data_IF_552554578636
#
_entry.id   IF_552554578636
#
_cell.length_a   1.000
_cell.length_b   1.000
_cell.length_c   1.000
_cell.angle_alpha   90.00
_cell.angle_beta   90.00
_cell.angle_gamma   90.00
#
_symmetry.space_group_name_H-M   'P 1'
#
loop_
_entity.id
_entity.type
_entity.pdbx_description
1 polymer ?
#
# COMPACT_ATOMS: atom_id res chain seq x y z
N UNK A 1 20.92 -4.19 -38.26
CA UNK A 1 20.68 -4.74 -39.50
C UNK A 1 19.14 -4.20 -40.08
N UNK A 2 19.71 -3.43 -41.35
CA UNK A 2 19.62 -2.69 -42.50
C UNK A 2 18.37 -0.92 -41.48
N UNK A 3 19.86 -0.02 -41.44
CA UNK A 3 19.49 1.21 -41.13
C UNK A 3 20.36 2.05 -41.86
N UNK A 4 20.86 2.23 -42.85
CA UNK A 4 21.92 3.65 -43.12
C UNK A 4 21.70 3.40 -44.95
N UNK A 5 20.48 4.12 -45.12
CA UNK A 5 20.37 5.21 -46.98
C UNK A 5 19.16 4.93 -47.32
N UNK A 6 17.95 6.54 -46.77
CA UNK A 6 17.26 6.44 -46.79
C UNK A 6 16.70 8.03 -46.23
N UNK A 7 17.02 8.96 -47.11
CA UNK A 7 16.27 10.45 -46.97
C UNK A 7 14.75 10.50 -46.73
N UNK A 8 14.49 9.88 -45.46
CA UNK A 8 12.84 9.52 -44.93
C UNK A 8 12.41 11.07 -44.44
N UNK A 9 11.96 12.42 -45.00
CA UNK A 9 11.25 13.23 -45.33
C UNK A 9 10.25 13.23 -44.65
N UNK A 10 10.58 12.94 -43.17
CA UNK A 10 8.92 13.60 -42.45
C UNK A 10 8.04 13.97 -43.19
N UNK A 11 7.01 13.24 -43.14
CA UNK A 11 5.76 14.17 -43.83
C UNK A 11 5.32 14.99 -43.46
N UNK A 12 5.25 15.80 -44.54
CA UNK A 12 4.25 17.07 -44.27
C UNK A 12 3.30 17.35 -43.27
N UNK A 13 2.36 16.34 -42.80
CA UNK A 13 1.52 16.00 -41.79
C UNK A 13 2.14 15.67 -40.29
N UNK A 14 3.30 15.33 -40.35
CA UNK A 14 4.08 14.89 -38.72
C UNK A 14 5.05 16.95 -39.25
N UNK A 15 5.15 17.45 -39.24
CA UNK A 15 5.89 18.83 -39.54
C UNK A 15 4.70 19.44 -38.76
N UNK A 16 3.73 19.46 -40.02
CA UNK A 16 2.49 20.56 -39.54
C UNK A 16 1.77 20.02 -38.24
N UNK A 17 1.67 19.14 -37.44
CA UNK A 17 1.30 18.55 -36.17
C UNK A 17 2.64 18.75 -35.33
N UNK A 18 3.68 18.75 -35.37
CA UNK A 18 4.90 19.01 -34.50
C UNK A 18 4.92 20.95 -34.42
N UNK A 19 4.57 21.42 -35.56
CA UNK A 19 4.55 22.87 -35.24
C UNK A 19 3.05 23.50 -34.41
N UNK A 20 2.15 22.59 -34.51
CA UNK A 20 1.11 22.89 -33.81
C UNK A 20 0.75 22.85 -32.36
N UNK A 21 1.56 21.89 -31.92
CA UNK A 21 2.34 21.45 -30.58
C UNK A 21 3.14 22.38 -29.75
N UNK A 22 3.86 23.35 -30.07
CA UNK A 22 4.76 24.52 -29.66
C UNK A 22 3.94 25.09 -28.72
N UNK A 23 2.32 25.43 -28.71
CA UNK A 23 1.39 26.44 -27.61
C UNK A 23 2.03 25.61 -26.24
N UNK A 24 2.89 25.86 -25.36
CA UNK A 24 2.68 26.11 -23.62
C UNK A 24 1.06 26.01 -23.78
N UNK A 25 0.69 24.94 -23.25
CA UNK A 25 -0.99 25.84 -21.98
C UNK A 25 -0.30 25.39 -20.83
N UNK A 26 -0.70 26.38 -19.51
CA UNK A 26 -0.64 26.41 -18.28
C UNK A 26 0.16 24.66 -17.93
N UNK A 27 -1.22 23.89 -18.33
CA UNK A 27 -1.35 22.35 -17.99
C UNK A 27 0.07 21.91 -18.19
N UNK A 28 0.55 22.04 -19.18
CA UNK A 28 1.66 21.69 -20.08
C UNK A 28 3.17 21.65 -19.11
N UNK A 29 2.90 23.44 -18.91
CA UNK A 29 3.81 23.91 -18.13
C UNK A 29 4.43 23.09 -16.82
N UNK A 30 3.04 23.44 -16.18
CA UNK A 30 3.04 22.36 -14.64
C UNK A 30 3.81 21.26 -14.69
N UNK A 31 2.97 20.19 -15.66
CA UNK A 31 3.26 18.67 -15.48
C UNK A 31 4.21 18.29 -16.19
N UNK A 32 4.78 19.11 -16.76
CA UNK A 32 5.71 18.64 -17.39
C UNK A 32 7.33 19.54 -17.18
N UNK A 33 8.24 18.55 -16.33
CA UNK A 33 8.54 16.85 -16.47
C UNK A 33 7.57 16.62 -15.82
N UNK A 34 7.05 15.45 -15.56
CA UNK A 34 6.19 14.65 -14.40
C UNK A 34 6.85 14.39 -13.60
N UNK A 35 6.99 13.81 -12.51
CA UNK A 35 7.96 12.90 -11.43
C UNK A 35 8.33 11.71 -12.03
N UNK A 36 7.45 11.05 -11.91
CA UNK A 36 7.48 9.44 -11.98
C UNK A 36 6.57 8.97 -13.06
N UNK A 37 7.56 7.89 -13.82
CA UNK A 37 6.93 7.08 -14.58
C UNK A 37 7.31 6.10 -14.31
N UNK A 38 6.22 4.80 -14.13
CA UNK A 38 5.96 3.67 -13.39
C UNK A 38 5.53 2.62 -14.82
N UNK A 39 6.44 1.50 -15.21
CA UNK A 39 6.32 1.10 -16.18
C UNK A 39 6.68 -0.31 -16.32
N UNK A 40 6.35 -1.38 -17.32
CA UNK A 40 7.47 -2.56 -17.58
C UNK A 40 8.88 -2.56 -18.47
N UNK A 41 9.38 -3.80 -17.80
CA UNK A 41 10.47 -3.88 -18.73
C UNK A 41 10.59 -4.13 -20.18
N UNK A 42 9.58 -4.52 -20.49
CA UNK A 42 9.07 -5.13 -21.71
C UNK A 42 8.77 -3.53 -22.74
N UNK A 43 8.44 -2.82 -22.15
CA UNK A 43 8.18 -1.55 -23.41
C UNK A 43 9.22 -0.15 -23.01
N UNK A 44 10.45 -0.94 -22.49
CA UNK A 44 11.22 0.14 -22.31
C UNK A 44 12.25 0.90 -23.51
N UNK A 45 11.86 0.08 -24.74
CA UNK A 45 12.80 0.27 -26.22
C UNK A 45 11.38 1.25 -26.86
N UNK A 46 10.34 0.59 -26.86
CA UNK A 46 9.41 0.77 -27.59
C UNK A 46 8.90 2.03 -26.73
N UNK A 47 8.41 2.29 -25.82
CA UNK A 47 7.70 3.28 -25.06
C UNK A 47 8.36 4.40 -24.50
N UNK A 48 9.46 4.23 -23.60
CA UNK A 48 9.98 4.71 -22.75
C UNK A 48 11.40 5.60 -23.40
N UNK A 49 11.57 4.77 -24.23
CA UNK A 49 12.96 5.57 -25.31
C UNK A 49 11.92 6.40 -26.12
N UNK A 50 11.24 6.83 -26.29
CA UNK A 50 10.29 7.25 -27.44
C UNK A 50 9.65 8.38 -26.87
N UNK A 51 9.09 8.49 -25.74
CA UNK A 51 8.91 9.55 -24.77
C UNK A 51 10.21 10.10 -24.34
N UNK A 52 11.33 10.04 -23.95
CA UNK A 52 12.43 10.69 -23.97
C UNK A 52 12.69 11.39 -25.31
N UNK A 53 12.67 10.50 -26.45
CA UNK A 53 13.37 11.17 -27.52
C UNK A 53 11.87 12.50 -27.97
N UNK A 54 11.13 12.11 -28.19
CA UNK A 54 10.40 12.94 -28.10
C UNK A 54 10.38 14.63 -27.55
N UNK A 55 10.06 14.04 -26.13
CA UNK A 55 9.96 15.37 -25.27
C UNK A 55 11.28 16.18 -25.28
N UNK A 56 12.63 15.40 -25.67
CA UNK A 56 13.54 16.31 -25.64
C UNK A 56 13.63 16.80 -27.46
N UNK A 57 12.97 16.69 -28.31
CA UNK A 57 13.12 17.09 -29.61
C UNK A 57 11.83 18.24 -29.48
N UNK A 58 10.96 18.14 -28.88
CA UNK A 58 9.96 19.43 -28.73
C UNK A 58 10.20 20.32 -27.44
N UNK A 59 10.91 19.35 -26.29
CA UNK A 59 10.93 21.07 -25.52
C UNK A 59 12.11 20.83 -24.59
N UNK A 60 13.15 20.07 -25.04
CA UNK A 60 14.62 20.19 -24.71
C UNK A 60 14.88 19.96 -23.63
N UNK A 61 13.51 19.04 -22.71
CA UNK A 61 14.05 18.20 -21.15
C UNK A 61 13.30 17.30 -21.10
N UNK A 62 13.92 16.31 -19.96
CA UNK A 62 13.30 14.75 -19.84
C UNK A 62 11.57 14.62 -19.55
N UNK A 63 10.98 13.73 -20.17
CA UNK A 63 9.84 14.29 -19.80
C UNK A 63 9.37 13.63 -18.09
N UNK A 64 10.14 12.86 -17.64
CA UNK A 64 10.07 12.39 -16.13
C UNK A 64 11.28 12.68 -15.38
N UNK A 65 11.17 12.70 -14.04
CA UNK A 65 12.37 12.53 -12.75
C UNK A 65 12.83 11.14 -12.80
N UNK A 66 11.67 10.40 -12.56
CA UNK A 66 12.13 8.93 -11.69
C UNK A 66 11.41 7.92 -12.97
N UNK A 67 11.99 6.95 -13.31
CA UNK A 67 11.51 5.63 -13.80
C UNK A 67 11.65 4.25 -12.82
N UNK A 68 10.06 3.96 -12.11
CA UNK A 68 9.85 2.69 -11.47
C UNK A 68 9.72 1.53 -12.64
N UNK A 69 10.45 0.41 -12.34
CA UNK A 69 10.34 -0.69 -13.41
C UNK A 69 9.51 -1.82 -12.90
N UNK A 70 8.54 -2.20 -12.40
CA UNK A 70 7.95 -2.92 -11.67
C UNK A 70 8.37 -4.00 -12.48
N UNK A 71 8.18 -5.63 -11.76
CA UNK A 71 8.51 -6.82 -11.98
C UNK A 71 7.46 -7.63 -12.48
N UNK A 72 7.72 -8.11 -13.88
CA UNK A 72 6.36 -8.70 -13.99
C UNK A 72 5.80 -10.03 -13.52
N UNK A 73 4.44 -10.08 -13.92
CA UNK A 73 3.79 -11.28 -12.87
C UNK A 73 3.43 -12.39 -13.67
N UNK A 74 4.48 -13.63 -13.68
CA UNK A 74 4.66 -14.75 -13.91
C UNK A 74 3.63 -16.15 -13.66
N UNK A 75 2.92 -16.81 -14.49
CA UNK A 75 2.46 -18.09 -14.03
C UNK A 75 3.47 -19.25 -12.87
N UNK A 76 2.88 -19.95 -12.04
CA UNK A 76 3.52 -21.05 -11.50
C UNK A 76 4.49 -21.64 -12.06
N UNK A 77 4.74 -21.33 -13.55
CA UNK A 77 5.80 -22.20 -14.13
C UNK A 77 6.92 -21.42 -14.68
N UNK A 78 6.55 -19.82 -14.88
CA UNK A 78 7.06 -18.72 -14.86
C UNK A 78 7.27 -18.06 -15.95
N UNK A 79 5.51 -18.97 -16.84
CA UNK A 79 5.72 -18.54 -18.11
C UNK A 79 4.85 -17.11 -17.97
N UNK A 80 5.07 -16.32 -19.20
CA UNK A 80 4.23 -15.06 -19.17
C UNK A 80 2.65 -14.82 -19.21
N UNK A 81 2.11 -14.00 -18.47
CA UNK A 81 0.39 -14.54 -18.60
C UNK A 81 0.37 -14.05 -20.14
N UNK A 82 -0.62 -14.77 -20.11
CA UNK A 82 -1.45 -14.06 -21.64
C UNK A 82 -3.28 -14.66 -21.87
N UNK A 83 -3.73 -14.01 -22.47
CA UNK A 83 -5.29 -14.71 -22.56
C UNK A 83 -5.19 -16.01 -23.62
N UNK A 84 -4.07 -16.51 -24.40
CA UNK A 84 -3.81 -17.30 -25.88
C UNK A 84 -3.59 -18.17 -24.81
N UNK A 85 -2.33 -18.33 -23.47
CA UNK A 85 -2.13 -19.20 -22.85
C UNK A 85 -3.79 -19.50 -21.78
N UNK A 86 -4.65 -18.93 -21.33
CA UNK A 86 -5.56 -19.00 -20.57
C UNK A 86 -4.58 -18.96 -19.09
N UNK A 87 -3.46 -19.02 -18.95
CA UNK A 87 -2.56 -18.75 -17.51
C UNK A 87 -2.93 -17.34 -16.78
N UNK A 88 -3.81 -16.69 -17.25
CA UNK A 88 -3.87 -15.06 -16.47
C UNK A 88 -4.91 -15.11 -15.42
N UNK A 89 -5.09 -14.52 -14.55
CA UNK A 89 -5.93 -14.23 -13.23
C UNK A 89 -6.35 -13.01 -13.03
N UNK A 90 -7.78 -12.61 -13.80
CA UNK A 90 -8.66 -11.49 -13.81
C UNK A 90 -8.72 -10.57 -12.61
N UNK A 91 -8.43 -9.70 -12.56
CA UNK A 91 -7.97 -9.11 -11.48
C UNK A 91 -9.38 -8.35 -10.86
N UNK A 92 -10.65 -8.67 -11.98
CA UNK A 92 -12.04 -8.46 -11.40
C UNK A 92 -12.40 -9.72 -10.48
N UNK A 93 -12.19 -10.73 -11.27
CA UNK A 93 -12.43 -12.42 -10.49
C UNK A 93 -12.16 -12.21 -9.03
N UNK A 94 -10.46 -11.68 -8.68
CA UNK A 94 -10.16 -11.49 -7.60
C UNK A 94 -10.36 -10.55 -6.51
N UNK A 95 -11.20 -9.59 -7.27
CA UNK A 95 -11.72 -8.78 -6.47
C UNK A 95 -13.32 -9.31 -5.94
N UNK A 96 -13.80 -9.88 -6.70
CA UNK A 96 -15.09 -10.87 -5.85
C UNK A 96 -15.03 -11.43 -5.01
N UNK A 97 -13.40 -12.35 -5.11
CA UNK A 97 -13.56 -13.49 -4.14
C UNK A 97 -12.97 -13.25 -3.01
N UNK A 98 -11.79 -12.03 -2.77
CA UNK A 98 -10.89 -11.79 -2.25
C UNK A 98 -11.13 -10.73 -1.72
N UNK A 99 -11.76 -9.78 -2.56
CA UNK A 99 -11.69 -7.87 -2.28
C UNK A 99 -10.57 -7.33 -2.86
N UNK A 100 -10.72 -6.15 -3.26
CA UNK A 100 -10.19 -5.23 -3.80
C UNK A 100 -8.72 -5.16 -3.13
N UNK A 101 -8.61 -4.54 -1.35
CA UNK A 101 -7.67 -4.28 -0.88
C UNK A 101 -6.71 -5.39 -0.35
N UNK A 102 -7.34 -7.09 -0.13
CA UNK A 102 -6.62 -8.34 -1.02
C UNK A 102 -5.49 -8.03 -2.02
N UNK A 103 -5.95 -8.10 -3.32
CA UNK A 103 -5.82 -7.66 -4.64
C UNK A 103 -4.45 -6.80 -4.32
N UNK A 104 -4.87 -5.33 -4.16
CA UNK A 104 -3.80 -4.15 -4.07
C UNK A 104 -2.43 -4.75 -2.58
N UNK A 105 -2.88 -5.20 -1.48
CA UNK A 105 -1.65 -5.59 -0.98
C UNK A 105 -0.93 -6.73 -1.06
N UNK A 106 -1.48 -8.36 -1.81
CA UNK A 106 -0.59 -8.59 -2.19
C UNK A 106 -0.19 -8.68 -3.63
N UNK A 107 -0.74 -7.76 -4.51
CA UNK A 107 -0.03 -7.21 -5.62
C UNK A 107 1.46 -6.28 -5.15
N UNK A 108 1.31 -5.25 -3.99
CA UNK A 108 2.67 -4.48 -2.93
C UNK A 108 3.38 -5.19 -2.89
N UNK A 109 2.69 -5.84 -1.98
CA UNK A 109 3.89 -6.84 -1.34
C UNK A 109 4.84 -8.26 -2.31
N UNK A 110 4.05 -8.60 -3.63
CA UNK A 110 4.88 -8.81 -4.76
C UNK A 110 6.17 -7.70 -5.59
N UNK A 111 5.57 -6.67 -5.30
CA UNK A 111 6.48 -5.94 -5.75
C UNK A 111 8.21 -5.52 -5.45
N UNK A 112 8.94 -6.78 -5.74
CA UNK A 112 10.34 -6.91 -4.57
C UNK A 112 11.07 -6.27 -6.24
N UNK A 113 12.48 -5.61 -6.03
CA UNK A 113 13.00 -5.05 -7.06
C UNK A 113 13.58 -5.61 -8.31
N UNK A 114 13.86 -6.66 -8.22
CA UNK A 114 14.96 -7.35 -9.23
C UNK A 114 13.94 -8.72 -9.74
N UNK A 115 13.05 -9.31 -9.54
CA UNK A 115 13.20 -10.51 -10.03
C UNK A 115 11.42 -10.43 -10.64
N UNK A 116 11.18 -10.93 -11.63
CA UNK A 116 9.73 -11.33 -11.82
C UNK A 116 9.15 -12.37 -10.77
N UNK A 117 8.32 -11.95 -10.33
CA UNK A 117 7.13 -12.86 -9.97
C UNK A 117 6.09 -13.81 -10.23
N UNK A 118 6.30 -15.33 -9.47
CA UNK A 118 5.19 -16.45 -9.96
C UNK A 118 4.83 -16.14 -9.14
N UNK A 119 3.15 -16.54 -9.76
CA UNK A 119 1.87 -16.69 -9.31
C UNK A 119 1.20 -17.80 -9.67
N UNK A 120 1.35 -18.89 -8.91
CA UNK A 120 0.45 -19.88 -8.89
C UNK A 120 -0.92 -19.88 -9.09
N UNK A 121 -1.14 -20.11 -10.44
CA UNK A 121 -2.66 -19.94 -11.17
C UNK A 121 -3.05 -21.50 -10.61
N UNK A 122 -4.93 -21.36 -9.87
CA UNK A 122 -5.68 -22.08 -9.56
C UNK A 122 -6.85 -22.04 -9.74
N UNK A 123 -7.75 -22.91 -10.52
CA UNK A 123 -9.14 -22.59 -10.26
C UNK A 123 -9.82 -22.76 -9.04
N UNK A 124 -10.46 -21.64 -8.72
CA UNK A 124 -11.61 -21.78 -8.07
C UNK A 124 -12.43 -23.07 -7.85
N UNK A 125 -12.79 -23.58 -7.11
CA UNK A 125 -13.63 -24.87 -6.95
C UNK A 125 -14.93 -24.38 -7.19
N UNK A 126 -15.88 -22.94 -6.36
CA UNK A 126 -16.84 -22.27 -6.18
C UNK A 126 -17.10 -22.33 -8.04
N UNK A 127 -16.21 -20.83 -8.39
CA UNK A 127 -16.61 -20.32 -9.86
C UNK A 127 -16.08 -20.74 -10.94
N UNK A 128 -15.11 -21.74 -10.65
CA UNK A 128 -14.10 -22.09 -11.96
C UNK A 128 -13.14 -21.39 -12.75
N UNK A 129 -13.12 -20.38 -11.88
CA UNK A 129 -12.26 -18.92 -12.36
C UNK A 129 -11.04 -19.03 -12.22
N UNK A 130 -10.45 -18.68 -12.80
CA UNK A 130 -8.46 -18.45 -12.04
C UNK A 130 -8.39 -18.03 -10.93
N UNK A 131 -7.55 -17.90 -9.82
CA UNK A 131 -7.06 -17.47 -8.77
C UNK A 131 -5.92 -17.67 -8.34
N UNK A 132 -5.25 -17.25 -7.38
CA UNK A 132 -3.86 -17.71 -6.68
C UNK A 132 -4.13 -17.94 -5.52
N UNK A 133 -3.13 -18.88 -4.34
CA UNK A 133 -3.15 -18.49 -2.83
C UNK A 133 -2.48 -17.06 -2.37
N UNK A 134 -1.77 -16.74 -3.74
CA UNK A 134 -1.37 -15.32 -3.05
C UNK A 134 -2.16 -14.27 -2.33
N UNK A 135 -3.46 -14.31 -3.64
CA UNK A 135 -4.82 -13.40 -2.37
C UNK A 135 -5.48 -13.80 -1.19
N UNK A 136 -5.19 -15.53 -0.61
CA UNK A 136 -5.39 -15.57 0.71
C UNK A 136 -4.88 -14.84 0.92
N UNK A 137 -3.44 -14.72 2.05
CA UNK A 137 -2.97 -13.88 2.42
C UNK A 137 -2.93 -12.16 2.39
N UNK A 138 -3.67 -11.63 1.29
CA UNK A 138 -4.42 -10.52 1.29
C UNK A 138 -5.67 -10.29 1.92
N UNK A 139 -6.44 -11.32 1.85
CA UNK A 139 -7.86 -11.65 2.58
C UNK A 139 -7.45 -11.94 4.01
N UNK A 140 -7.06 -12.90 4.04
CA UNK A 140 -6.86 -12.92 5.83
C UNK A 140 -6.06 -11.70 6.31
N UNK A 141 -5.28 -11.34 5.67
CA UNK A 141 -4.91 -9.88 6.36
C UNK A 141 -5.77 -8.73 6.62
N UNK A 142 -6.66 -8.33 5.57
CA UNK A 142 -7.93 -7.47 5.32
C UNK A 142 -8.93 -8.01 6.71
N UNK A 143 -8.80 -9.70 6.87
CA UNK A 143 -9.79 -9.84 8.02
C UNK A 143 -9.31 -10.16 9.42
N UNK A 144 -7.88 -9.58 9.55
CA UNK A 144 -7.38 -9.59 10.37
C UNK A 144 -7.54 -8.19 11.04
N UNK A 145 -6.75 -7.17 10.23
CA UNK A 145 -7.75 -5.92 10.10
C UNK A 145 -8.63 -5.06 11.11
N UNK A 146 -9.91 -5.94 10.35
CA UNK A 146 -11.30 -5.97 10.56
C UNK A 146 -11.51 -6.36 11.97
N UNK A 147 -11.14 -7.78 12.49
CA UNK A 147 -11.26 -7.76 13.85
C UNK A 147 -10.56 -7.36 14.89
N UNK A 148 -9.30 -6.58 14.51
CA UNK A 148 -8.79 -6.21 15.27
C UNK A 148 -9.34 -4.88 15.72
N UNK A 149 -9.82 -3.72 14.82
CA UNK A 149 -10.56 -2.43 14.35
C UNK A 149 -12.03 -3.24 15.38
N UNK A 150 -12.87 -4.46 15.09
CA UNK A 150 -14.00 -4.52 15.72
C UNK A 150 -13.67 -4.46 17.04
N UNK A 151 -12.88 -5.09 17.71
CA UNK A 151 -12.81 -4.84 19.07
C UNK A 151 -12.04 -4.03 19.92
N UNK A 152 -11.14 -3.19 18.99
CA UNK A 152 -11.00 -1.79 19.53
C UNK A 152 -12.14 -0.57 19.62
N UNK A 153 -13.08 -0.98 18.57
CA UNK A 153 -14.45 0.21 18.79
C UNK A 153 -15.20 -0.23 19.41
N UNK A 154 -14.96 -1.65 20.16
CA UNK A 154 -16.35 -1.82 21.05
C UNK A 154 -15.57 -1.56 22.20
N UNK A 155 -14.68 -1.73 22.50
CA UNK A 155 -13.59 -1.29 23.87
C UNK A 155 -14.44 0.38 24.25
N UNK A 156 -13.99 1.22 23.24
CA UNK A 156 -14.35 2.60 23.10
C UNK A 156 -15.65 2.71 23.38
N UNK A 157 -16.68 2.03 23.12
CA UNK A 157 -18.15 2.33 22.87
C UNK A 157 -18.19 1.65 24.59
N UNK A 158 -17.66 1.13 24.97
CA UNK A 158 -18.34 0.30 26.82
C UNK A 158 -17.75 1.46 27.69
N UNK A 159 -16.25 2.21 27.08
CA UNK A 159 -15.88 3.13 27.89
C UNK A 159 -16.83 4.31 28.01
N UNK A 160 -17.44 4.37 26.85
CA UNK A 160 -18.15 5.79 26.79
C UNK A 160 -19.67 6.05 27.66
N UNK A 161 -20.45 4.88 27.23
CA UNK A 161 -21.62 4.26 28.24
C UNK A 161 -21.04 3.91 29.82
N UNK A 162 -19.93 3.64 30.42
CA UNK A 162 -20.06 4.13 32.11
C UNK A 162 -19.73 5.04 32.75
N UNK A 163 -19.39 6.40 31.73
CA UNK A 163 -19.27 7.55 32.21
C UNK A 163 -20.71 8.55 32.23
N UNK A 164 -22.16 7.68 31.76
CA UNK A 164 -23.26 8.25 31.88
C UNK A 164 -24.03 7.83 33.14
N UNK A 165 -23.67 6.75 33.81
CA UNK A 165 -24.10 5.89 34.80
C UNK A 165 -23.89 6.08 36.31
N UNK A 166 -22.89 6.27 36.82
CA UNK A 166 -22.20 7.40 38.27
C UNK A 166 -21.78 8.95 37.77
N UNK A 167 -21.65 9.48 37.52
CA UNK A 167 -20.86 11.15 37.35
C UNK A 167 -21.83 12.02 39.04
N UNK A 168 -21.59 11.86 39.69
CA UNK A 168 -21.84 13.17 40.54
C UNK A 168 -21.37 14.75 39.93
N UNK A 169 -21.63 15.45 39.63
CA UNK A 169 -21.30 16.66 39.20
C UNK A 169 -20.67 17.69 39.84
N UNK A 170 -19.71 17.20 41.28
CA UNK A 170 -18.90 17.79 41.73
C UNK A 170 -17.21 17.46 42.21
N UNK A 171 -16.48 17.63 41.40
CA UNK A 171 -15.12 17.24 41.74
C UNK A 171 -13.98 17.61 40.54
N UNK A 172 -13.74 18.96 40.82
CA UNK A 172 -12.78 19.45 39.76
C UNK A 172 -11.51 19.27 40.24
N UNK A 173 -10.75 18.69 39.43
CA UNK A 173 -9.35 18.47 39.95
C UNK A 173 -9.44 17.24 40.25
N UNK A 174 -9.53 15.74 40.11
CA UNK A 174 -8.47 14.38 40.12
C UNK A 174 -7.68 14.76 38.91
N UNK A 175 -6.04 15.09 39.30
CA UNK A 175 -5.20 14.18 38.63
C UNK A 175 -5.00 13.61 37.85
N UNK A 176 -4.05 13.40 36.90
CA UNK A 176 -3.63 12.26 36.25
C UNK A 176 -2.83 11.75 37.63
N UNK A 177 -3.84 10.01 37.72
CA UNK A 177 -2.88 9.23 38.34
C UNK A 177 -1.86 8.90 38.10
N UNK A 178 -0.81 9.31 39.01
CA UNK A 178 0.85 9.18 39.30
C UNK A 178 1.06 8.00 38.36
N UNK A 179 1.58 7.84 37.44
CA UNK A 179 3.09 7.61 37.59
C UNK A 179 3.18 5.96 38.50
N UNK A 180 2.48 4.99 38.87
CA UNK A 180 2.43 3.86 39.23
C UNK A 180 1.49 2.92 39.11
N UNK A 181 1.56 2.47 37.36
CA UNK A 181 2.09 0.89 36.94
C UNK A 181 3.08 0.97 35.81
N UNK A 182 3.74 1.03 36.20
CA UNK A 182 5.55 1.34 35.87
C UNK A 182 5.73 -0.21 34.24
N UNK A 183 4.83 -1.58 34.60
CA UNK A 183 4.79 -2.26 33.56
C UNK A 183 3.84 -1.68 32.17
N UNK A 184 3.15 -0.94 31.88
CA UNK A 184 1.49 -0.90 31.52
C UNK A 184 1.91 0.52 30.71
N UNK A 185 2.68 1.58 31.76
CA UNK A 185 3.08 2.75 30.13
C UNK A 185 4.43 1.97 29.64
N UNK A 186 5.11 0.79 29.87
CA UNK A 186 6.12 0.17 29.02
C UNK A 186 5.22 -0.68 28.43
N UNK A 187 4.22 -0.94 28.14
CA UNK A 187 3.85 -1.71 27.21
C UNK A 187 2.92 -0.83 25.80
N UNK A 188 2.44 0.31 26.47
CA UNK A 188 1.79 1.38 25.30
C UNK A 188 3.32 2.29 25.03
N UNK A 189 3.99 2.18 25.60
CA UNK A 189 5.45 3.82 25.24
C UNK A 189 6.10 2.47 24.26
N UNK A 190 6.27 1.14 24.31
CA UNK A 190 6.60 0.27 23.51
C UNK A 190 5.69 0.31 22.05
N UNK A 191 4.31 0.23 22.01
CA UNK A 191 3.81 -0.06 20.74
C UNK A 191 3.85 1.16 20.33
N UNK A 192 4.01 2.34 20.94
CA UNK A 192 3.88 3.81 20.52
C UNK A 192 6.02 3.69 19.57
N UNK A 193 6.80 3.56 20.47
CA UNK A 193 7.92 3.12 19.93
C UNK A 193 7.76 2.38 18.15
N UNK A 194 7.25 1.61 18.67
CA UNK A 194 7.53 0.38 17.40
C UNK A 194 6.52 0.75 15.91
N UNK A 195 5.71 2.03 16.51
CA UNK A 195 4.75 2.66 15.45
C UNK A 195 5.93 3.51 15.19
N UNK A 196 6.21 4.19 15.68
CA UNK A 196 7.25 5.53 15.19
C UNK A 196 8.20 4.77 14.03
N UNK A 197 8.96 3.68 14.74
CA UNK A 197 9.73 2.81 13.99
C UNK A 197 9.18 2.90 12.40
N UNK A 198 8.31 2.04 12.73
CA UNK A 198 7.27 1.42 11.18
C UNK A 198 7.03 2.73 10.41
N UNK A 199 6.89 3.93 10.74
CA UNK A 199 6.44 4.92 10.43
C UNK A 199 7.74 5.81 9.67
N UNK A 200 8.84 5.26 10.05
CA UNK A 200 10.61 5.85 9.70
C UNK A 200 10.95 5.03 8.35
N UNK A 201 9.99 3.76 8.84
CA UNK A 201 10.89 2.52 7.86
C UNK A 201 10.25 2.56 6.65
N UNK A 202 8.72 3.03 6.64
CA UNK A 202 7.82 3.19 5.79
C UNK A 202 8.17 4.18 5.00
N UNK A 203 8.28 5.09 5.22
CA UNK A 203 9.17 6.68 5.20
C UNK A 203 10.12 6.42 3.82
N UNK A 204 10.86 5.67 4.41
CA UNK A 204 12.65 5.25 3.62
C UNK A 204 12.18 4.35 2.21
N UNK A 205 10.87 3.20 2.72
CA UNK A 205 10.76 2.36 2.12
C UNK A 205 10.31 3.29 0.54
N UNK A 206 9.10 4.18 0.68
CA UNK A 206 8.35 4.17 -0.09
C UNK A 206 9.12 5.35 -0.94
N UNK A 207 9.93 6.29 -0.50
CA UNK A 207 11.02 7.16 -1.06
C UNK A 207 12.35 6.14 -2.18
N UNK A 208 12.31 4.95 -1.66
CA UNK A 208 13.00 4.06 -2.53
C UNK A 208 12.12 3.27 -3.40
N UNK A 209 10.67 3.27 -3.80
CA UNK A 209 9.63 2.35 -4.23
C UNK A 209 10.18 1.01 -3.18
N UNK A 210 10.28 0.63 -2.52
CA UNK A 210 10.46 -0.62 -2.00
C UNK A 210 9.24 -1.03 -1.46
N UNK A 211 8.16 -1.22 -2.36
CA UNK A 211 6.84 -1.54 -2.31
C UNK A 211 6.80 -2.35 -1.30
N UNK A 212 7.42 -3.42 -1.33
CA UNK A 212 7.29 -4.76 -1.13
C UNK A 212 7.95 -4.55 0.49
N UNK A 213 9.04 -4.00 1.06
CA UNK A 213 9.21 -3.59 1.97
C UNK A 213 8.24 -2.89 3.14
N UNK A 214 7.68 -2.16 2.56
CA UNK A 214 6.69 -1.28 3.05
C UNK A 214 5.38 -2.00 3.29
N UNK A 215 5.16 -3.35 2.88
CA UNK A 215 3.42 -3.76 2.77
C UNK A 215 4.02 -4.93 3.81
N UNK A 216 4.99 -5.50 3.39
CA UNK A 216 5.66 -5.96 5.10
C UNK A 216 5.81 -5.73 6.30
N UNK A 217 6.53 -4.43 6.09
CA UNK A 217 6.44 -4.21 7.67
C UNK A 217 5.61 -3.53 7.98
N UNK A 218 4.15 -3.42 7.64
CA UNK A 218 3.14 -2.91 8.10
C UNK A 218 2.76 -4.33 8.55
N UNK A 219 2.33 -5.26 7.65
CA UNK A 219 1.77 -6.95 7.65
C UNK A 219 2.49 -7.02 9.46
N UNK A 220 3.83 -7.32 9.37
CA UNK A 220 4.93 -7.59 10.92
C UNK A 220 4.14 -6.40 12.07
N UNK A 221 4.40 -5.17 12.01
CA UNK A 221 3.69 -4.45 13.04
C UNK A 221 2.40 -4.74 13.41
N UNK A 222 1.05 -4.89 12.55
CA UNK A 222 -0.07 -4.89 12.82
C UNK A 222 -0.40 -6.28 13.14
N UNK A 223 0.39 -7.27 12.34
CA UNK A 223 -0.16 -8.85 12.75
C UNK A 223 0.79 -9.03 14.29
N UNK A 224 1.96 -8.67 14.31
CA UNK A 224 3.03 -9.38 15.49
C UNK A 224 2.65 -8.86 16.38
N UNK A 225 3.33 -7.08 16.08
CA UNK A 225 3.38 -6.04 17.14
C UNK A 225 2.20 -6.01 18.23
N UNK A 226 1.01 -5.49 17.30
CA UNK A 226 -0.32 -5.05 17.68
C UNK A 226 -0.84 -6.48 18.21
N UNK A 227 -1.73 -7.00 17.23
CA UNK A 227 -2.57 -7.99 17.27
C UNK A 227 -1.58 -8.87 18.28
N UNK A 228 -0.36 -9.26 17.97
CA UNK A 228 -0.18 -10.98 18.95
C UNK A 228 0.22 -10.49 20.24
N UNK A 229 0.59 -9.45 20.25
CA UNK A 229 1.51 -8.54 21.50
C UNK A 229 0.44 -7.75 22.34
N UNK A 230 0.51 -6.55 21.46
CA UNK A 230 -0.29 -5.70 22.54
C UNK A 230 -1.90 -5.32 23.01
N UNK A 231 -2.16 -6.31 22.00
CA UNK A 231 -3.70 -6.21 22.29
C UNK A 231 -3.87 -7.55 23.15
N UNK A 232 -3.05 -8.51 22.96
CA UNK A 232 -3.29 -9.87 23.98
C UNK A 232 -3.37 -9.04 25.68
N UNK A 233 -1.44 -8.37 25.70
CA UNK A 233 -1.19 -7.92 26.89
C UNK A 233 -2.03 -6.82 27.59
N UNK A 234 -3.37 -6.19 26.72
CA UNK A 234 -3.97 -4.97 27.31
C UNK A 234 -5.57 -5.77 27.65
N UNK A 235 -6.09 -7.12 27.12
CA UNK A 235 -6.65 -7.78 27.69
C UNK A 235 -7.25 -7.94 29.01
N UNK A 236 -6.39 -8.67 29.86
CA UNK A 236 -6.32 -9.09 31.24
C UNK A 236 -7.19 -8.08 31.90
N UNK A 237 -6.85 -6.67 31.53
CA UNK A 237 -6.96 -5.31 32.16
C UNK A 237 -8.67 -5.19 31.65
N UNK A 238 -9.43 -6.14 31.13
CA UNK A 238 -10.87 -5.93 30.77
C UNK A 238 -11.80 -6.89 31.38
N UNK A 239 -10.86 -7.57 32.46
CA UNK A 239 -11.59 -8.31 32.81
C UNK A 239 -12.80 -7.73 34.56
N UNK A 240 -14.21 -7.94 34.23
CA UNK A 240 -15.16 -6.81 34.55
C UNK A 240 -15.15 -5.97 35.95
N UNK A 241 -14.23 -6.24 36.44
CA UNK A 241 -14.39 -5.59 37.89
C UNK A 241 -12.95 -4.78 38.42
N UNK A 242 -12.26 -3.82 37.39
CA UNK A 242 -11.33 -3.27 38.17
C UNK A 242 -11.72 -1.82 37.53
N UNK A 243 -11.14 -0.69 38.59
CA UNK A 243 -11.87 0.91 38.00
C UNK A 243 -10.37 1.61 37.08
N UNK A 244 -9.30 0.68 37.05
CA UNK A 244 -8.11 1.02 36.28
C UNK A 244 -8.32 1.50 34.68
N UNK A 245 -9.45 0.99 33.90
CA UNK A 245 -9.25 0.74 32.59
C UNK A 245 -9.07 2.35 32.35
N UNK A 246 -9.41 3.17 32.42
CA UNK A 246 -9.93 4.38 32.18
C UNK A 246 -8.15 4.80 31.13
N UNK A 247 -7.32 4.75 31.04
CA UNK A 247 -6.20 5.69 30.80
C UNK A 247 -5.90 5.49 29.61
N UNK A 248 -6.00 4.33 29.30
CA UNK A 248 -4.98 3.46 28.19
C UNK A 248 -5.61 4.43 26.96
N UNK A 249 -6.54 4.31 25.99
CA UNK A 249 -6.91 4.88 24.59
C UNK A 249 -6.82 6.40 24.55
N UNK A 250 -6.80 7.02 25.94
CA UNK A 250 -6.50 8.88 25.20
C UNK A 250 -5.04 9.33 24.79
N UNK A 251 -4.53 8.53 24.93
CA UNK A 251 -3.27 8.73 24.21
C UNK A 251 -3.48 8.28 22.70
N UNK A 252 -4.40 7.91 21.58
CA UNK A 252 -4.70 7.34 20.37
C UNK A 252 -5.36 8.29 19.97
N UNK A 253 -6.37 9.09 20.66
CA UNK A 253 -7.21 10.46 19.76
C UNK A 253 -6.47 11.67 20.89
N UNK A 254 -5.74 12.33 19.82
CA UNK A 254 -5.95 14.19 20.79
C UNK A 254 -6.93 14.46 20.45
N UNK A 255 -8.16 14.83 21.11
CA UNK A 255 -9.25 16.20 21.03
C UNK A 255 -8.30 17.18 21.55
#
# INVERSE_FOLDING_TARGET
MCWIHGSAQLSGRFRRWVGRTRKTTPALAHWNPSSTLCTAREIITLWVSRMVMFNLYLRGCLPFQDVFIHAMIQDGEGRKMSKSLGNGVDPLDIIHSHGADALRFTLAQMTTQTQDVRMPVVKDPATGRNTSPKFDLGRNFSNKIWNATRFAMSVLEQSSQQTTAGADPQSPGMAMPGSSSTNHGLVNEWILSRLAQLVSDSQSALAQFEFSRYAQGLYDFFWRDLCDWYIEAIKPRWDRTSPSVRCCWRVWIPV
#
